data_IF_160445980076
#
_entry.id   IF_160445980076
#
_cell.length_a   1.000
_cell.length_b   1.000
_cell.length_c   1.000
_cell.angle_alpha   90.00
_cell.angle_beta   90.00
_cell.angle_gamma   90.00
#
_symmetry.space_group_name_H-M   'P 1'
#
loop_
_entity.id
_entity.type
_entity.pdbx_description
1 polymer ?
#
# COMPACT_ATOMS: atom_id res chain seq x y z
N UNK A 1 20.39 -15.79 5.74
CA UNK A 1 18.40 -15.47 6.01
C UNK A 1 18.05 -15.41 4.94
N UNK A 2 16.82 -16.05 4.54
CA UNK A 2 15.92 -15.52 3.81
C UNK A 2 15.10 -14.69 4.53
N UNK A 3 15.40 -13.38 4.56
CA UNK A 3 14.37 -12.78 5.14
C UNK A 3 13.01 -12.50 4.69
N UNK A 4 12.03 -13.48 5.07
CA UNK A 4 11.01 -13.65 4.77
C UNK A 4 9.87 -12.17 4.71
N UNK A 5 8.84 -11.82 3.57
CA UNK A 5 7.87 -11.07 3.58
C UNK A 5 7.77 -9.41 3.61
N UNK A 6 6.30 -9.35 3.74
CA UNK A 6 6.07 -7.88 3.85
C UNK A 6 6.19 -6.97 5.27
N UNK A 7 8.16 -6.96 5.78
CA UNK A 7 8.15 -6.67 6.90
C UNK A 7 9.40 -5.88 6.22
N UNK A 8 9.67 -4.97 7.72
CA UNK A 8 11.61 -4.04 6.90
C UNK A 8 11.18 -3.33 6.26
N UNK A 9 9.97 -2.43 6.32
CA UNK A 9 9.75 -1.20 4.96
C UNK A 9 11.12 -0.30 5.20
N UNK A 10 11.47 0.04 4.21
CA UNK A 10 12.83 1.21 4.16
C UNK A 10 12.31 2.45 4.59
N UNK A 11 10.80 2.98 4.67
CA UNK A 11 10.70 4.28 4.73
C UNK A 11 10.01 4.63 6.34
N UNK A 12 10.34 5.74 6.86
CA UNK A 12 10.09 5.96 7.67
C UNK A 12 8.77 6.80 7.66
N UNK A 13 7.55 6.33 8.60
CA UNK A 13 5.99 6.72 8.56
C UNK A 13 5.75 8.47 8.37
N UNK A 14 7.01 8.44 8.80
CA UNK A 14 6.81 10.15 9.24
C UNK A 14 5.69 10.63 9.67
N UNK A 15 4.31 9.76 11.17
CA UNK A 15 3.45 10.38 11.08
C UNK A 15 3.15 11.35 12.13
N UNK A 16 4.40 12.07 12.53
CA UNK A 16 4.12 13.18 12.97
C UNK A 16 3.67 14.41 11.55
N UNK A 17 4.33 14.43 10.89
CA UNK A 17 4.03 15.00 9.24
C UNK A 17 2.62 15.06 8.87
N UNK A 18 1.78 13.76 9.20
CA UNK A 18 0.41 13.49 8.72
C UNK A 18 -0.17 14.56 9.37
N UNK A 19 0.09 14.93 10.49
CA UNK A 19 -1.03 16.00 11.05
C UNK A 19 -0.88 17.61 10.84
N UNK A 20 0.65 17.44 9.75
CA UNK A 20 0.73 19.03 9.82
C UNK A 20 0.71 19.11 8.06
N UNK A 21 -0.53 19.95 8.22
CA UNK A 21 -0.65 20.24 6.68
C UNK A 21 0.00 21.19 6.19
N UNK A 22 0.98 22.41 6.63
CA UNK A 22 1.86 22.91 6.16
C UNK A 22 3.57 22.45 5.98
N UNK A 23 4.02 21.51 7.36
CA UNK A 23 4.98 20.13 6.27
C UNK A 23 4.58 19.32 5.26
N UNK A 24 3.07 19.18 4.84
CA UNK A 24 2.64 17.94 3.93
C UNK A 24 2.81 18.91 2.52
N UNK A 25 2.41 20.08 2.47
CA UNK A 25 2.24 20.79 1.32
C UNK A 25 3.68 20.81 0.80
N UNK A 26 4.96 21.42 1.57
CA UNK A 26 6.16 21.09 1.93
C UNK A 26 6.65 20.02 1.28
N UNK A 27 6.30 19.04 1.64
CA UNK A 27 6.92 17.54 1.35
C UNK A 27 6.09 17.26 -0.13
N UNK A 28 5.00 17.68 -0.92
CA UNK A 28 4.55 17.74 -1.83
C UNK A 28 4.81 18.83 -2.59
N UNK A 29 5.81 19.70 -2.45
CA UNK A 29 6.28 20.65 -3.34
C UNK A 29 7.84 20.52 -3.50
N UNK A 30 8.49 19.18 -2.48
CA UNK A 30 10.18 19.20 -2.50
C UNK A 30 10.45 18.76 -4.11
N UNK A 31 11.02 18.78 -5.00
CA UNK A 31 11.22 18.51 -6.19
C UNK A 31 11.96 17.06 -6.32
N UNK A 32 12.59 16.55 -5.10
CA UNK A 32 13.02 15.20 -4.51
C UNK A 32 11.91 14.47 -4.42
N UNK A 33 10.80 14.68 -4.27
CA UNK A 33 9.48 13.83 -4.14
C UNK A 33 9.47 12.71 -5.15
N UNK A 34 9.30 11.53 -4.83
CA UNK A 34 8.74 10.36 -5.39
C UNK A 34 7.58 10.02 -5.55
N UNK A 35 6.55 9.40 -6.35
CA UNK A 35 5.78 8.70 -6.71
C UNK A 35 5.89 7.28 -7.01
N UNK A 36 5.42 6.43 -6.76
CA UNK A 36 4.96 5.34 -6.50
C UNK A 36 4.34 4.87 -8.00
N UNK A 37 5.32 4.03 -9.17
CA UNK A 37 4.68 3.54 -10.10
C UNK A 37 3.87 2.54 -9.61
N UNK A 38 2.45 2.59 -9.96
CA UNK A 38 1.50 1.46 -10.13
C UNK A 38 0.92 1.09 -11.27
N UNK A 39 0.71 0.23 -12.03
CA UNK A 39 0.11 -0.56 -12.94
C UNK A 39 -0.98 -1.46 -12.59
N UNK A 40 -2.81 -0.78 -12.57
CA UNK A 40 -3.60 -1.43 -11.94
C UNK A 40 -3.34 -2.33 -10.50
N UNK A 41 -2.66 -1.15 -9.69
CA UNK A 41 -1.87 -1.76 -8.38
C UNK A 41 -0.53 -2.64 -8.34
N UNK A 42 -0.77 -3.24 -9.51
CA UNK A 42 0.69 -3.54 -9.43
C UNK A 42 2.00 -2.83 -9.45
N UNK A 43 3.08 -3.19 -8.61
CA UNK A 43 4.29 -2.07 -8.76
C UNK A 43 5.12 -2.43 -9.88
N UNK A 44 5.58 -1.54 -10.73
CA UNK A 44 7.43 -1.75 -11.12
C UNK A 44 7.62 -1.94 -10.14
N UNK A 45 8.80 -2.84 -11.03
CA UNK A 45 10.07 -3.38 -10.52
C UNK A 45 11.58 -2.99 -11.47
N UNK A 46 12.52 -2.86 -10.73
CA UNK A 46 13.68 -2.45 -11.51
C UNK A 46 14.14 -3.98 -11.16
N UNK A 47 15.70 -3.99 -12.26
CA UNK A 47 16.45 -5.16 -12.50
C UNK A 47 16.73 -5.65 -11.12
N UNK A 48 17.14 -4.96 -9.75
CA UNK A 48 17.49 -5.40 -9.04
C UNK A 48 16.83 -5.30 -7.85
N UNK A 49 15.14 -5.60 -8.21
CA UNK A 49 14.08 -6.08 -7.50
C UNK A 49 13.67 -4.69 -6.24
N UNK A 50 14.35 -3.36 -6.71
CA UNK A 50 13.72 -2.13 -5.92
C UNK A 50 12.30 -1.88 -6.97
N UNK A 51 11.21 -0.79 -5.90
CA UNK A 51 10.28 -0.27 -6.68
C UNK A 51 10.71 0.65 -7.47
N UNK A 52 9.85 0.68 -8.99
CA UNK A 52 10.03 1.68 -9.85
C UNK A 52 9.47 2.98 -9.72
N UNK A 53 10.02 4.21 -8.78
CA UNK A 53 9.30 5.77 -8.67
C UNK A 53 9.76 6.51 -9.65
N UNK A 54 8.87 7.24 -9.63
CA UNK A 54 8.95 8.52 -10.65
C UNK A 54 8.38 9.90 -9.74
N UNK A 55 8.44 11.10 -10.91
CA UNK A 55 8.12 12.24 -9.76
C UNK A 55 6.80 12.59 -9.55
N UNK A 56 6.46 13.77 -8.78
CA UNK A 56 5.09 13.95 -8.68
C UNK A 56 4.16 14.83 -9.92
N UNK A 57 5.14 15.45 -10.57
CA UNK A 57 4.48 15.89 -11.96
C UNK A 57 4.22 14.89 -12.91
N UNK A 58 4.05 13.19 -12.51
CA UNK A 58 3.76 12.01 -13.52
C UNK A 58 2.37 11.91 -12.62
N UNK A 59 1.88 12.68 -11.43
CA UNK A 59 0.51 11.86 -11.24
C UNK A 59 0.10 12.15 -11.68
N UNK A 60 -1.69 11.60 -11.89
CA UNK A 60 -3.23 11.97 -12.14
C UNK A 60 -3.02 13.34 -12.09
N UNK A 61 -3.90 13.96 -12.89
CA UNK A 61 -4.08 15.64 -12.39
C UNK A 61 -5.57 15.66 -11.81
N UNK A 62 -6.14 14.67 -11.61
CA UNK A 62 -7.25 14.27 -10.38
C UNK A 62 -7.10 13.38 -8.98
N UNK A 63 -5.67 12.74 -8.82
CA UNK A 63 -4.66 12.44 -7.61
C UNK A 63 -5.25 13.01 -6.64
N UNK A 64 -5.40 12.13 -5.72
CA UNK A 64 -5.19 12.68 -4.18
C UNK A 64 -4.07 11.75 -3.90
N UNK A 65 -2.92 12.74 -3.21
CA UNK A 65 -1.78 11.96 -2.33
C UNK A 65 -1.74 11.34 -1.65
N UNK A 66 -1.41 10.26 -1.40
CA UNK A 66 -1.01 9.50 -0.03
C UNK A 66 0.41 9.61 0.56
N UNK A 67 1.06 10.42 1.85
CA UNK A 67 2.63 10.38 2.39
C UNK A 67 2.75 8.73 2.51
N UNK A 68 3.47 8.12 2.11
CA UNK A 68 4.32 6.93 2.00
C UNK A 68 4.81 6.92 3.74
N UNK A 69 5.77 7.65 2.96
CA UNK A 69 7.13 8.32 4.70
C UNK A 69 8.35 9.07 3.99
N UNK A 70 9.06 8.84 4.34
CA UNK A 70 10.09 9.47 4.24
C UNK A 70 11.55 8.45 4.25
N UNK A 71 12.36 8.36 2.98
CA UNK A 71 13.46 7.66 3.09
C UNK A 71 14.83 8.55 4.18
N UNK A 72 15.94 7.60 3.81
CA UNK A 72 17.47 7.95 5.13
C UNK A 72 17.51 9.39 4.37
N UNK A 73 17.27 9.62 3.28
CA UNK A 73 17.78 11.15 2.67
C UNK A 73 16.07 12.27 3.15
N UNK A 74 15.56 11.78 4.08
CA UNK A 74 14.60 12.51 4.41
C UNK A 74 13.79 13.01 2.98
N UNK A 75 13.49 12.08 1.65
CA UNK A 75 13.00 12.78 0.61
C UNK A 75 11.44 11.55 0.69
N UNK A 76 10.75 12.46 0.30
CA UNK A 76 8.81 11.92 0.84
C UNK A 76 8.83 11.03 -0.53
N UNK A 77 7.88 10.11 -0.16
CA UNK A 77 7.88 9.23 -0.89
C UNK A 77 6.38 8.91 -0.64
N UNK A 78 5.33 9.11 -1.96
CA UNK A 78 3.71 8.95 -2.38
C UNK A 78 3.52 8.13 -3.05
N UNK A 79 2.08 8.00 -3.14
CA UNK A 79 1.07 7.11 -3.70
C UNK A 79 0.07 7.94 -4.23
N UNK A 80 0.25 7.73 -5.30
CA UNK A 80 -1.29 8.33 -6.02
C UNK A 80 -3.00 7.57 -6.13
N UNK A 81 -3.85 8.45 -5.19
CA UNK A 81 -5.42 7.69 -5.35
C UNK A 81 -6.16 8.73 -6.57
N UNK A 82 -6.59 8.03 -7.39
CA UNK A 82 -7.49 8.78 -8.54
C UNK A 82 -9.07 8.41 -8.20
N UNK A 83 -10.09 9.28 -7.98
CA UNK A 83 -11.80 8.78 -7.90
C UNK A 83 -12.19 8.01 -8.61
N UNK A 84 -12.74 7.03 -8.46
CA UNK A 84 -13.11 5.66 -9.46
C UNK A 84 -12.10 4.08 -9.99
N UNK A 85 -10.48 4.62 -9.11
CA UNK A 85 -9.82 3.56 -9.28
C UNK A 85 -10.27 2.67 -8.47
N UNK A 86 -10.16 1.33 -9.86
CA UNK A 86 -10.75 -0.25 -8.49
C UNK A 86 -9.47 -1.12 -8.54
N UNK A 87 -9.49 -1.79 -7.78
CA UNK A 87 -9.04 -2.81 -7.83
C UNK A 87 -9.50 -3.75 -8.54
N UNK A 88 -8.38 -4.34 -9.65
CA UNK A 88 -8.97 -5.50 -9.97
C UNK A 88 -9.47 -6.97 -9.52
N UNK A 89 -10.48 -7.66 -9.98
CA UNK A 89 -11.30 -8.80 -9.07
C UNK A 89 -10.11 -9.66 -8.89
N UNK A 90 -9.94 -10.83 -8.02
CA UNK A 90 -9.21 -12.18 -8.31
C UNK A 90 -7.86 -12.08 -7.83
N UNK A 91 -7.03 -12.62 -7.76
CA UNK A 91 -5.58 -12.80 -7.60
C UNK A 91 -4.52 -12.23 -9.36
N UNK A 92 -3.60 -11.43 -8.84
CA UNK A 92 -3.07 -10.85 -9.99
C UNK A 92 -1.45 -12.02 -9.47
N UNK A 93 -1.84 -12.78 -10.50
CA UNK A 93 -0.92 -13.76 -11.19
C UNK A 93 1.02 -13.25 -11.35
N UNK A 94 0.41 -11.83 -11.60
CA UNK A 94 2.24 -11.12 -12.41
C UNK A 94 2.36 -10.72 -10.34
N UNK A 95 2.07 -10.16 -10.05
CA UNK A 95 2.00 -9.86 -8.75
C UNK A 95 2.93 -11.03 -7.98
N UNK A 96 2.11 -12.28 -7.45
CA UNK A 96 2.23 -13.45 -7.20
C UNK A 96 4.02 -14.49 -7.77
N UNK A 97 4.28 -13.96 -8.81
CA UNK A 97 5.66 -14.12 -9.92
C UNK A 97 6.30 -12.94 -9.81
N UNK A 98 6.34 -11.85 -8.93
CA UNK A 98 7.04 -11.11 -8.29
C UNK A 98 7.38 -11.10 -6.81
N UNK A 99 6.60 -11.68 -6.39
CA UNK A 99 7.34 -12.15 -5.06
C UNK A 99 8.68 -11.85 -4.65
N UNK A 100 9.22 -13.31 -5.21
CA UNK A 100 10.92 -13.89 -4.70
C UNK A 100 11.70 -12.46 -5.33
N UNK A 101 11.06 -11.64 -6.11
CA UNK A 101 12.09 -10.23 -6.91
C UNK A 101 12.15 -9.31 -5.95
N UNK A 102 11.68 -8.91 -5.24
CA UNK A 102 11.70 -8.13 -4.25
C UNK A 102 12.84 -7.88 -3.38
N UNK A 103 13.56 -6.49 -3.48
CA UNK A 103 14.58 -6.66 -2.86
C UNK A 103 13.82 -6.40 -1.02
N UNK A 104 15.04 -6.46 0.07
CA UNK A 104 14.52 -6.23 1.87
C UNK A 104 13.92 -5.18 1.79
N UNK A 105 12.38 -4.83 2.24
CA UNK A 105 11.75 -4.12 2.56
C UNK A 105 10.81 -3.18 1.51
N UNK A 106 11.54 -3.37 0.34
CA UNK A 106 10.65 -2.98 -0.89
C UNK A 106 8.87 -3.44 -0.52
N UNK A 107 8.68 -4.78 -0.60
CA UNK A 107 7.44 -5.31 -0.34
C UNK A 107 6.59 -4.59 0.43
N UNK A 108 7.15 -4.51 1.85
CA UNK A 108 6.49 -3.49 3.14
C UNK A 108 6.33 -2.61 2.47
N UNK A 109 7.03 -1.67 1.62
CA UNK A 109 6.26 -0.38 1.25
C UNK A 109 5.21 -0.68 0.13
N UNK A 110 5.35 -1.56 -0.79
CA UNK A 110 4.71 -1.55 -1.70
C UNK A 110 3.01 -1.60 -0.93
N UNK A 111 2.97 -3.13 -0.43
CA UNK A 111 2.10 -3.69 0.46
C UNK A 111 0.88 -2.63 1.23
N UNK A 112 2.38 -1.49 1.77
CA UNK A 112 1.30 -0.20 2.43
C UNK A 112 0.58 0.33 1.67
N UNK A 113 1.10 0.89 0.22
CA UNK A 113 1.01 1.72 -0.44
C UNK A 113 -0.55 1.35 -0.78
N UNK A 114 -0.33 -0.34 -1.54
CA UNK A 114 -1.70 -1.22 -2.07
C UNK A 114 -2.62 -1.18 -1.32
N UNK A 115 -2.50 -1.45 -0.10
CA UNK A 115 -3.24 -1.23 1.03
C UNK A 115 -4.48 -0.19 1.33
N UNK A 116 -3.48 0.74 1.39
CA UNK A 116 -4.16 2.44 1.60
C UNK A 116 -5.12 2.83 0.48
N UNK A 117 -4.63 2.57 -0.49
CA UNK A 117 -5.02 2.81 -2.08
C UNK A 117 -6.22 1.88 -2.28
N UNK A 118 -6.12 0.52 -2.34
CA UNK A 118 -7.65 -0.26 -2.12
C UNK A 118 -8.80 0.35 -1.33
N UNK A 119 -8.23 0.54 0.19
CA UNK A 119 -9.24 1.66 1.24
C UNK A 119 -9.88 2.08 0.89
N UNK A 120 -8.85 3.29 0.33
CA UNK A 120 -9.86 4.62 -0.37
C UNK A 120 -10.64 4.52 -1.35
N UNK A 121 -10.37 3.44 -2.31
CA UNK A 121 -11.28 3.04 -3.43
C UNK A 121 -13.18 2.13 -3.03
N UNK A 122 -12.46 1.67 -1.55
CA UNK A 122 -13.62 0.88 -1.33
C UNK A 122 -14.37 1.63 -0.39
N UNK A 123 -13.67 2.99 0.19
CA UNK A 123 -14.40 3.84 1.38
C UNK A 123 -14.52 5.62 1.50
N UNK A 124 -15.20 5.10 -0.34
CA UNK A 124 -15.03 6.94 -0.21
C UNK A 124 -16.72 7.36 0.76
N UNK A 125 -17.33 7.25 1.20
CA UNK A 125 -18.69 7.95 1.70
C UNK A 125 -18.63 6.89 3.22
N UNK A 126 -18.66 7.71 4.22
CA UNK A 126 -18.95 7.78 5.34
C UNK A 126 -19.99 6.59 6.01
N UNK A 127 -19.57 5.81 6.63
CA UNK A 127 -20.25 4.45 7.36
C UNK A 127 -21.14 5.15 8.24
N UNK A 128 -21.10 6.08 8.89
CA UNK A 128 -22.57 6.70 9.90
C UNK A 128 -23.13 7.68 9.03
N UNK A 129 -23.48 8.07 8.16
CA UNK A 129 -24.28 9.03 7.33
C UNK A 129 -24.74 8.91 5.93
N UNK A 130 -23.39 8.28 5.54
CA UNK A 130 -23.67 8.00 3.74
C UNK A 130 -23.09 9.23 3.00
N UNK A 131 -22.34 10.31 3.27
CA UNK A 131 -21.95 11.75 3.06
C UNK A 131 -20.81 11.10 2.33
N UNK A 132 -20.33 12.01 1.02
CA UNK A 132 -18.90 11.53 1.00
C UNK A 132 -17.94 11.97 1.80
N UNK A 133 -16.67 11.38 1.72
CA UNK A 133 -15.47 11.81 2.61
C UNK A 133 -14.50 12.68 2.20
N UNK A 134 -13.63 12.90 2.48
CA UNK A 134 -12.58 13.43 2.53
C UNK A 134 -11.18 12.62 3.02
N UNK A 135 -9.72 12.82 2.36
CA UNK A 135 -8.66 12.57 3.10
C UNK A 135 -8.37 12.96 3.80
N UNK A 136 -7.87 12.66 5.08
CA UNK A 136 -6.86 13.44 6.16
C UNK A 136 -5.74 12.85 6.33
N UNK A 137 -4.87 13.15 7.37
CA UNK A 137 -3.33 12.66 8.34
C UNK A 137 -2.73 12.07 6.97
N UNK A 138 -2.89 12.65 5.50
CA UNK A 138 -1.73 12.91 4.52
C UNK A 138 -1.99 11.68 3.60
N UNK A 139 -3.36 11.18 3.40
CA UNK A 139 -4.37 9.64 2.98
C UNK A 139 -3.84 8.34 3.81
N UNK A 140 -3.76 8.57 5.52
CA UNK A 140 -3.85 7.74 6.21
C UNK A 140 -5.36 7.75 7.08
N UNK A 141 -6.42 8.29 6.58
CA UNK A 141 -7.59 8.23 7.02
C UNK A 141 -8.51 8.81 6.11
N UNK A 142 -9.47 9.38 6.12
CA UNK A 142 -10.83 9.83 5.61
C UNK A 142 -11.46 10.24 7.05
N UNK A 143 -12.33 12.00 6.61
CA UNK A 143 -12.74 12.79 7.56
C UNK A 143 -14.87 13.06 6.55
N UNK A 144 -15.27 12.86 7.45
CA UNK A 144 -16.37 12.95 6.93
C UNK A 144 -17.13 14.62 7.11
N UNK A 145 -16.81 15.46 5.84
CA UNK A 145 -17.13 17.07 6.30
C UNK A 145 -18.83 17.03 6.96
N UNK A 146 -19.89 16.46 6.94
CA UNK A 146 -21.12 16.42 7.37
C UNK A 146 -21.20 16.01 8.44
N UNK A 147 -20.42 15.42 9.49
CA UNK A 147 -20.89 14.11 10.51
C UNK A 147 -19.58 14.34 11.64
N UNK A 148 -18.37 14.85 10.96
CA UNK A 148 -16.79 14.43 11.74
C UNK A 148 -16.37 13.50 11.54
N UNK A 149 -17.15 12.14 11.82
CA UNK A 149 -16.65 11.20 11.49
C UNK A 149 -15.46 10.71 10.97
N UNK A 150 -14.36 10.13 11.82
CA UNK A 150 -13.29 9.62 11.38
C UNK A 150 -13.25 7.94 10.88
N UNK A 151 -12.74 7.77 9.92
CA UNK A 151 -12.51 6.48 9.17
C UNK A 151 -11.17 6.38 8.77
N UNK A 152 -10.53 5.43 9.36
CA UNK A 152 -8.81 4.51 9.05
C UNK A 152 -9.09 3.37 8.37
N UNK A 153 -7.71 3.53 7.37
CA UNK A 153 -7.34 2.07 6.81
C UNK A 153 -7.61 0.43 7.72
N UNK A 154 -8.26 -0.31 6.97
CA UNK A 154 -8.38 -1.81 7.78
C UNK A 154 -7.55 -2.87 7.44
N UNK A 155 -6.60 -2.99 8.87
CA UNK A 155 -5.62 -4.44 8.75
C UNK A 155 -7.12 -5.57 9.45
N UNK A 156 -6.65 -6.29 8.22
CA UNK A 156 -7.47 -8.15 8.98
C UNK A 156 -6.12 -8.75 8.98
N UNK A 157 -6.47 -8.80 10.39
CA UNK A 157 -5.15 -9.75 10.86
C UNK A 157 -5.70 -11.85 10.09
N UNK A 158 -4.49 -12.01 9.77
CA UNK A 158 -5.00 -13.72 9.20
C UNK A 158 -3.56 -14.68 10.24
N UNK A 159 -4.00 -15.96 10.12
CA UNK A 159 -2.86 -16.71 10.91
C UNK A 159 -2.54 -17.62 9.20
N UNK A 160 -1.14 -17.63 9.91
CA UNK A 160 -0.80 -18.85 8.79
C UNK A 160 -0.30 -19.84 9.70
N UNK A 161 -0.14 -21.25 10.00
CA UNK A 161 0.60 -22.35 10.83
C UNK A 161 1.03 -23.20 9.56
N UNK A 162 1.98 -23.72 10.48
CA UNK A 162 2.46 -25.24 10.59
C UNK A 162 2.34 -25.78 11.42
N UNK A 163 1.31 -27.29 10.75
CA UNK A 163 0.50 -28.52 12.33
C UNK A 163 1.31 -29.51 12.07
N UNK A 164 2.87 -29.52 13.07
CA UNK A 164 3.00 -30.36 12.77
C UNK A 164 2.88 -32.01 13.89
N UNK A 165 3.22 -33.14 13.20
CA UNK A 165 2.73 -34.80 13.78
C UNK A 165 3.90 -35.71 13.34
N UNK A 166 5.06 -35.81 14.74
CA UNK A 166 5.37 -37.33 14.19
C UNK A 166 6.57 -36.55 12.95
N UNK A 167 7.08 -35.70 13.24
CA UNK A 167 8.05 -35.12 12.22
C UNK A 167 7.29 -34.90 10.63
N UNK A 168 6.23 -34.89 10.47
CA UNK A 168 5.41 -34.39 9.67
C UNK A 168 4.69 -33.50 9.45
N UNK A 169 4.54 -32.36 8.19
CA UNK A 169 3.52 -31.18 8.77
C UNK A 169 1.84 -31.51 7.61
N UNK A 170 1.17 -30.64 8.35
CA UNK A 170 -0.20 -31.13 7.50
C UNK A 170 0.24 -29.71 6.22
N UNK A 171 -0.17 -30.14 5.21
CA UNK A 171 -0.39 -29.13 4.13
C UNK A 171 -1.91 -29.18 3.84
N UNK A 172 -2.17 -27.84 3.11
CA UNK A 172 -3.50 -27.39 2.33
C UNK A 172 -3.10 -27.15 1.04
N UNK A 173 -4.77 -27.51 0.30
CA UNK A 173 -4.76 -26.88 -0.82
C UNK A 173 -6.08 -25.87 -1.20
N UNK A 174 -6.18 -25.01 -2.13
CA UNK A 174 -7.67 -24.45 -2.61
C UNK A 174 -7.84 -25.42 -3.66
N UNK A 175 -9.43 -25.67 -4.36
CA UNK A 175 -9.17 -26.33 -6.01
C UNK A 175 -8.86 -25.26 -6.58
N UNK A 176 -8.33 -23.76 -6.77
CA UNK A 176 -8.23 -23.04 -7.35
C UNK A 176 -6.28 -22.42 -7.60
N UNK A 177 -5.74 -23.38 -6.50
CA UNK A 177 -4.51 -23.52 -7.01
C UNK A 177 -3.93 -24.27 -8.27
N UNK A 178 -2.66 -23.73 -8.60
CA UNK A 178 -1.86 -24.78 -9.49
C UNK A 178 -2.09 -25.95 -9.23
N UNK A 179 -2.21 -27.47 -9.89
CA UNK A 179 -1.86 -28.38 -9.36
C UNK A 179 -0.79 -28.87 -8.76
N UNK A 180 -0.79 -29.76 -8.08
CA UNK A 180 0.42 -30.07 -6.63
C UNK A 180 0.64 -29.43 -6.15
N UNK A 181 0.35 -28.16 -5.93
CA UNK A 181 0.80 -26.73 -5.01
C UNK A 181 0.15 -26.92 -3.70
N UNK A 182 0.82 -26.98 -2.92
CA UNK A 182 0.32 -26.88 -1.29
C UNK A 182 1.00 -25.95 -0.47
N UNK A 183 0.24 -25.50 0.55
CA UNK A 183 0.70 -24.37 1.96
C UNK A 183 0.19 -25.00 2.86
#
# INVERSE_FOLDING_TARGET
MIAPGFTGGTLDRADALRHDAEALAAAQSDWRARLLKLENFEPELTGDGLLGWTTLVDAPEDAELVLLGLDEAKRPHFAAYTPGMRVPPGRSMRLFGMLDAFAPGEAATYAAARSVLDWHSRHQFCANCGHQTDMFRAGWGRKCPNCNAEHFPRVDPVVIMIAEHNGRALLGRQPAFPPRRYS
#
